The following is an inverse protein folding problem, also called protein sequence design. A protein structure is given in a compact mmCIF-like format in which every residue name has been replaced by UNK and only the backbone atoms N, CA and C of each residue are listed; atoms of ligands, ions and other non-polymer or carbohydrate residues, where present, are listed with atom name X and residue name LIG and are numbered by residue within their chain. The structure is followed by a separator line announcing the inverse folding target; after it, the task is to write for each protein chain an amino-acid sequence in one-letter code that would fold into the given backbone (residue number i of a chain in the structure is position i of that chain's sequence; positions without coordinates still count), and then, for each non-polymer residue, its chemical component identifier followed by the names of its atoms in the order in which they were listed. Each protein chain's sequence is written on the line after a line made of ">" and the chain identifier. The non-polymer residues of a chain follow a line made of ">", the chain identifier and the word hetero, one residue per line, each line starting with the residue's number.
data_IF_406059632146
#
_entry.id   IF_406059632146
#
_cell.length_a   1.000
_cell.length_b   1.000
_cell.length_c   1.000
_cell.angle_alpha   90.00
_cell.angle_beta   90.00
_cell.angle_gamma   90.00
#
_symmetry.space_group_name_H-M   'P 1'
#
loop_
_entity.id
_entity.type
_entity.pdbx_description
1 polymer ?
#
# COMPACT_ATOMS: atom_id res chain seq x y z
N UNK A 1 -17.23 -11.92 -10.09
CA UNK A 1 -17.77 -11.25 -8.66
C UNK A 1 -17.20 -9.57 -9.04
N UNK A 2 -17.63 -8.48 -8.85
CA UNK A 2 -17.46 -6.89 -9.11
C UNK A 2 -16.90 -6.79 -7.35
N UNK A 3 -16.10 -5.83 -7.28
CA UNK A 3 -15.44 -5.83 -6.17
C UNK A 3 -15.52 -4.27 -6.49
N UNK A 4 -15.66 -3.70 -5.62
CA UNK A 4 -16.12 -2.41 -5.10
C UNK A 4 -14.38 -1.91 -4.18
N UNK A 5 -13.90 -0.87 -5.13
CA UNK A 5 -12.56 -0.34 -4.69
C UNK A 5 -12.60 0.60 -4.25
N UNK A 6 -12.35 0.85 -3.09
CA UNK A 6 -11.69 2.10 -2.41
C UNK A 6 -10.73 3.14 -2.56
N UNK A 7 -10.24 4.52 -3.35
CA UNK A 7 -9.41 4.86 -3.68
C UNK A 7 -9.12 5.64 -2.70
N UNK A 8 -9.88 6.19 -1.31
CA UNK A 8 -9.84 7.19 -0.55
C UNK A 8 -8.44 7.68 -0.10
N UNK A 9 -7.27 6.77 0.00
CA UNK A 9 -6.12 6.45 0.42
C UNK A 9 -4.97 7.24 -0.66
N UNK A 10 -5.88 7.19 -2.03
CA UNK A 10 -4.80 7.74 -2.75
C UNK A 10 -5.92 8.00 -4.07
N UNK A 11 -5.68 9.64 -4.15
CA UNK A 11 -6.15 10.72 -4.98
C UNK A 11 -5.67 11.13 -5.94
N UNK A 12 -6.17 12.03 -6.69
CA UNK A 12 -5.73 12.29 -7.90
C UNK A 12 -4.65 13.73 -7.39
N UNK A 13 -4.99 14.56 -6.37
CA UNK A 13 -4.11 14.81 -5.86
C UNK A 13 -2.54 14.06 -5.70
N UNK A 14 -2.42 12.88 -4.65
CA UNK A 14 -1.82 12.05 -4.91
C UNK A 14 -1.05 11.56 -6.17
N UNK A 15 -1.58 10.88 -6.70
CA UNK A 15 -1.68 10.89 -8.24
C UNK A 15 -0.52 12.04 -8.43
N UNK A 16 -0.95 13.10 -8.35
CA UNK A 16 -0.21 14.32 -9.23
C UNK A 16 0.86 14.19 -8.83
N UNK A 17 0.54 14.34 -7.34
CA UNK A 17 2.02 14.51 -6.36
C UNK A 17 3.12 13.44 -6.96
N UNK A 18 3.21 11.57 -6.86
CA UNK A 18 3.88 11.09 -7.55
C UNK A 18 4.14 11.25 -8.69
N UNK A 19 3.39 11.98 -9.93
CA UNK A 19 3.71 11.79 -10.70
C UNK A 19 4.61 12.80 -11.11
N UNK A 20 4.81 14.15 -10.19
CA UNK A 20 5.73 15.15 -10.29
C UNK A 20 7.09 14.54 -9.71
N UNK A 21 6.93 13.58 -8.32
CA UNK A 21 8.38 12.99 -7.75
C UNK A 21 9.10 12.34 -8.68
N UNK A 22 8.48 11.12 -9.58
CA UNK A 22 8.82 10.69 -10.38
C UNK A 22 9.23 11.20 -11.51
N UNK A 23 8.95 12.35 -12.03
CA UNK A 23 9.48 13.01 -12.83
C UNK A 23 10.46 14.09 -12.87
N UNK A 24 10.77 14.55 -11.64
CA UNK A 24 11.66 15.87 -11.43
C UNK A 24 12.54 15.27 -10.54
N UNK A 25 12.05 14.56 -9.11
CA UNK A 25 13.15 13.98 -8.81
C UNK A 25 13.51 12.64 -8.13
N UNK A 26 13.12 11.32 -9.40
CA UNK A 26 13.40 10.06 -8.72
C UNK A 26 14.43 9.60 -8.42
N UNK A 27 15.74 10.21 -9.03
CA UNK A 27 17.19 9.79 -8.54
C UNK A 27 16.99 10.25 -6.73
N UNK A 28 16.10 10.71 -5.96
CA UNK A 28 16.60 10.80 -5.04
C UNK A 28 15.79 9.54 -3.91
N UNK A 29 14.55 9.39 -5.07
CA UNK A 29 14.14 7.77 -4.11
C UNK A 29 14.99 6.88 -3.18
N UNK A 30 14.69 6.80 -2.06
CA UNK A 30 15.70 6.32 -1.23
C UNK A 30 15.79 5.06 -1.67
N UNK A 31 16.78 4.03 -1.48
CA UNK A 31 17.16 2.32 -1.94
C UNK A 31 15.77 1.77 -1.35
N UNK A 32 15.10 2.08 0.09
CA UNK A 32 14.01 1.23 0.30
C UNK A 32 12.53 1.54 0.02
N UNK A 33 12.70 1.82 -1.00
CA UNK A 33 11.42 2.71 -1.87
C UNK A 33 10.71 4.14 -0.77
N UNK A 34 9.75 4.40 -1.18
CA UNK A 34 8.76 5.22 -0.88
C UNK A 34 7.24 4.89 -0.91
N UNK A 35 6.76 4.99 0.33
CA UNK A 35 4.97 4.81 0.38
C UNK A 35 4.60 6.03 0.07
N UNK A 36 3.45 6.13 -0.68
CA UNK A 36 2.49 7.29 -1.36
C UNK A 36 0.98 6.68 -1.14
N UNK A 37 0.63 5.94 -0.90
CA UNK A 37 -1.15 5.43 -0.65
C UNK A 37 -1.60 4.05 -0.47
N UNK A 38 -2.74 4.02 -0.88
CA UNK A 38 -2.84 2.46 -0.60
C UNK A 38 -4.71 2.42 -1.17
N UNK A 39 -4.94 1.57 -1.92
CA UNK A 39 -6.31 1.25 -2.33
C UNK A 39 -6.98 -0.35 -1.71
N UNK A 40 -8.34 -0.09 -1.62
CA UNK A 40 -8.77 -1.22 -0.70
C UNK A 40 -9.95 -2.05 -1.55
N UNK A 41 -10.19 -3.65 -1.41
CA UNK A 41 -11.51 -3.97 -1.29
C UNK A 41 -11.77 -4.74 -0.72
N UNK A 42 -12.60 -4.92 0.40
CA UNK A 42 -13.17 -6.09 1.54
C UNK A 42 -11.58 -5.61 2.25
N UNK A 43 -11.24 -6.87 3.17
CA UNK A 43 -9.74 -6.64 3.94
C UNK A 43 -8.52 -7.04 3.04
N UNK A 44 -8.58 -6.72 1.85
CA UNK A 44 -7.77 -6.68 1.71
C UNK A 44 -7.19 -5.57 0.77
N UNK A 45 -5.87 -4.77 1.11
CA UNK A 45 -5.28 -3.53 0.96
C UNK A 45 -3.79 -3.52 -0.01
N UNK A 46 -3.61 -2.89 -0.82
CA UNK A 46 -2.59 -2.71 -1.82
C UNK A 46 -1.69 -1.44 -1.37
N UNK A 47 -0.85 -1.56 -0.76
CA UNK A 47 0.29 -0.44 -0.84
C UNK A 47 0.43 0.16 -2.37
N UNK A 48 0.14 1.37 -2.63
CA UNK A 48 0.91 2.25 -3.79
C UNK A 48 2.52 2.95 -3.29
N UNK A 49 3.52 2.16 -3.39
CA UNK A 49 4.78 2.35 -3.82
C UNK A 49 5.83 2.81 -4.64
N UNK A 50 6.79 3.58 -4.45
CA UNK A 50 7.85 3.19 -5.46
C UNK A 50 9.22 2.74 -5.14
N UNK A 51 9.49 1.80 -5.70
CA UNK A 51 10.72 0.79 -5.38
C UNK A 51 11.72 0.39 -6.35
N UNK A 52 13.34 0.61 -6.06
CA UNK A 52 14.04 0.38 -6.56
C UNK A 52 14.17 -0.85 -6.62
N UNK A 53 13.81 -1.57 -7.96
CA UNK A 53 14.17 -3.11 -8.26
C UNK A 53 15.28 -3.35 -8.82
N UNK A 54 15.57 -5.13 -8.16
CA UNK A 54 17.29 -4.86 -8.39
C UNK A 54 17.65 -5.42 -9.84
N UNK A 55 18.50 -4.52 -10.16
CA UNK A 55 19.03 -4.57 -11.18
C UNK A 55 18.51 -3.48 -12.39
N UNK A 56 17.62 -2.70 -12.25
CA UNK A 56 17.01 -1.98 -12.19
C UNK A 56 17.62 -0.45 -12.56
N UNK A 57 17.96 0.88 -13.74
CA UNK A 57 18.16 1.84 -13.76
C UNK A 57 17.22 3.00 -13.62
N UNK A 58 16.35 2.47 -12.79
CA UNK A 58 14.58 3.50 -12.46
C UNK A 58 13.88 3.12 -11.88
N UNK A 59 13.12 3.74 -10.50
CA UNK A 59 12.33 3.07 -9.82
C UNK A 59 11.07 2.77 -10.47
N UNK A 60 10.32 1.84 -10.17
CA UNK A 60 9.10 1.49 -10.34
C UNK A 60 7.81 1.73 -9.54
N UNK A 61 6.68 2.06 -9.92
CA UNK A 61 5.43 2.18 -9.24
C UNK A 61 4.84 0.58 -9.18
N UNK A 62 4.81 0.22 -7.55
CA UNK A 62 4.25 -0.81 -7.00
C UNK A 62 3.42 -0.92 -6.18
N UNK A 63 2.36 -1.74 -6.59
CA UNK A 63 1.00 -1.92 -6.00
C UNK A 63 1.18 -3.36 -5.19
N UNK A 64 1.75 -3.59 -3.97
CA UNK A 64 1.73 -4.69 -3.31
C UNK A 64 0.74 -5.19 -2.29
N UNK A 65 -0.25 -6.59 -2.42
CA UNK A 65 -1.01 -6.95 -1.63
C UNK A 65 -0.76 -6.73 -0.26
N UNK A 66 -1.64 -6.94 0.63
CA UNK A 66 -1.80 -6.76 2.29
C UNK A 66 -3.00 -7.43 2.70
N UNK A 67 -3.69 -8.31 3.27
CA UNK A 67 -4.38 -8.92 4.35
C UNK A 67 -4.10 -9.12 5.81
N UNK A 68 -4.68 -9.26 6.54
CA UNK A 68 -5.28 -9.61 7.75
C UNK A 68 -4.73 -10.96 8.11
N UNK A 69 -3.80 -11.17 8.84
CA UNK A 69 -3.50 -12.36 9.43
C UNK A 69 -3.82 -12.47 10.92
N UNK A 70 -4.96 -13.72 10.61
CA UNK A 70 -5.47 -13.95 12.51
C UNK A 70 -4.43 -14.69 13.27
N UNK A 71 -3.72 -14.42 14.31
CA UNK A 71 -2.31 -14.88 15.02
C UNK A 71 -2.88 -15.86 15.37
N UNK A 72 -4.44 -16.36 15.65
CA UNK A 72 -4.62 -17.84 16.05
C UNK A 72 -5.13 -18.72 14.72
N UNK A 73 -5.13 -18.01 13.40
CA UNK A 73 -5.08 -19.19 12.75
C UNK A 73 -4.39 -20.57 12.90
N UNK A 74 -5.07 -21.18 12.57
CA UNK A 74 -4.51 -22.73 12.13
C UNK A 74 -3.60 -22.95 10.72
N UNK A 75 -3.90 -22.25 10.43
CA UNK A 75 -2.85 -21.89 8.75
C UNK A 75 -1.47 -21.30 9.13
N UNK A 76 -0.76 -21.73 8.84
CA UNK A 76 0.85 -20.45 8.64
C UNK A 76 0.51 -19.44 7.81
N UNK A 77 1.53 -18.49 8.41
CA UNK A 77 1.35 -17.03 7.43
C UNK A 77 1.97 -17.44 6.16
N UNK A 78 0.74 -16.96 4.76
CA UNK A 78 1.59 -17.65 3.70
C UNK A 78 2.89 -17.10 3.22
N UNK A 79 2.94 -16.30 3.69
CA UNK A 79 4.46 -15.28 3.35
C UNK A 79 4.44 -14.50 4.77
N UNK A 80 5.22 -14.08 5.89
CA UNK A 80 5.24 -12.91 7.06
C UNK A 80 6.40 -12.64 6.62
N UNK A 81 6.39 -11.05 6.01
CA UNK A 81 7.50 -10.44 5.36
C UNK A 81 7.70 -9.29 6.84
N UNK A 82 7.35 -9.31 7.38
CA UNK A 82 8.12 -8.21 8.63
C UNK A 82 7.07 -9.43 10.48
N UNK A 83 7.95 -10.41 10.82
CA UNK A 83 7.38 -11.07 12.06
C UNK A 83 7.09 -9.89 13.09
N UNK A 84 5.47 -10.91 13.46
CA UNK A 84 4.74 -9.84 14.18
C UNK A 84 3.85 -8.93 13.78
N UNK A 85 3.74 -8.98 12.67
CA UNK A 85 2.73 -7.67 11.87
C UNK A 85 1.70 -8.99 11.44
N UNK A 86 0.47 -7.91 12.27
CA UNK A 86 -1.17 -8.74 11.92
C UNK A 86 -1.42 -8.71 10.31
N UNK A 87 -0.55 -9.07 9.36
CA UNK A 87 -1.06 -9.31 7.84
C UNK A 87 0.36 -10.05 6.91
N UNK A 88 -0.16 -10.70 6.14
CA UNK A 88 0.42 -11.06 5.12
C UNK A 88 0.67 -10.19 4.02
N UNK A 89 1.44 -10.84 3.17
CA UNK A 89 1.71 -10.57 1.87
C UNK A 89 1.46 -11.61 0.53
N UNK A 90 0.89 -11.55 -0.26
CA UNK A 90 1.38 -12.29 -1.91
C UNK A 90 2.06 -11.50 -2.97
N UNK A 91 3.46 -11.49 -2.80
CA UNK A 91 4.29 -11.17 -3.61
C UNK A 91 4.34 -11.03 -5.14
N UNK A 92 3.75 -12.22 -5.78
CA UNK A 92 3.85 -12.52 -6.94
C UNK A 92 2.14 -11.73 -7.60
N UNK A 93 1.50 -11.24 -6.56
CA UNK A 93 0.31 -10.43 -7.30
C UNK A 93 0.56 -9.14 -7.00
N UNK A 94 1.65 -8.89 -6.79
CA UNK A 94 2.35 -6.71 -6.83
C UNK A 94 2.05 -6.81 -8.23
N UNK A 95 1.40 -5.53 -8.54
CA UNK A 95 1.54 -5.09 -9.74
C UNK A 95 2.79 -3.62 -9.58
N UNK A 96 3.31 -4.39 -10.70
CA UNK A 96 4.99 -3.48 -11.26
C UNK A 96 4.37 -2.75 -12.52
N UNK A 97 4.70 -1.15 -12.47
CA UNK A 97 4.37 -0.87 -13.42
C UNK A 97 5.47 0.54 -13.73
N UNK A 98 5.80 0.69 -14.55
CA UNK A 98 7.27 1.28 -15.40
C UNK A 98 7.21 2.92 -14.84
N UNK A 99 8.34 3.49 -14.41
CA UNK A 99 7.81 4.78 -14.37
C UNK A 99 7.22 5.69 -15.68
N UNK A 100 7.78 5.32 -16.58
CA UNK A 100 7.75 5.80 -17.79
C UNK A 100 6.53 5.59 -18.43
N UNK A 101 5.51 4.34 -18.14
CA UNK A 101 4.46 3.99 -18.29
C UNK A 101 3.42 4.65 -17.22
N UNK A 102 4.04 4.85 -15.83
CA UNK A 102 3.11 5.93 -14.95
C UNK A 102 2.97 6.99 -15.33
N UNK A 103 3.81 7.58 -15.73
CA UNK A 103 4.10 9.47 -16.09
C UNK A 103 3.47 9.80 -17.24
N UNK A 104 2.87 8.58 -18.16
CA UNK A 104 1.73 8.48 -19.71
C UNK A 104 0.39 8.51 -19.19
N UNK A 105 0.19 8.09 -17.90
CA UNK A 105 -1.45 7.51 -17.80
C UNK A 105 -2.20 9.04 -16.70
N UNK A 106 -3.08 9.57 -17.22
CA UNK A 106 -4.14 10.57 -16.41
C UNK A 106 -4.72 9.52 -15.62
N UNK A 107 -4.85 10.12 -13.99
CA UNK A 107 -5.37 9.83 -12.87
C UNK A 107 -6.90 8.27 -13.21
N UNK A 108 -7.57 8.83 -13.83
CA UNK A 108 -8.38 8.03 -14.21
C UNK A 108 -8.28 6.60 -15.06
N UNK A 109 -7.32 6.87 -15.80
CA UNK A 109 -6.50 5.80 -16.62
C UNK A 109 -5.88 4.84 -15.90
N UNK A 110 -5.16 5.21 -15.08
CA UNK A 110 -4.85 4.33 -14.00
C UNK A 110 -5.50 3.76 -12.87
N UNK A 111 -6.72 4.65 -12.31
CA UNK A 111 -7.63 3.59 -11.48
C UNK A 111 -8.39 2.66 -12.16
N UNK A 112 -8.08 2.79 -13.90
CA UNK A 112 -9.23 1.55 -14.43
C UNK A 112 -8.40 0.50 -14.79
N UNK A 113 -7.04 1.19 -15.32
CA UNK A 113 -6.06 0.11 -14.96
C UNK A 113 -5.90 -1.03 -13.86
N UNK A 114 -5.63 -0.40 -13.09
CA UNK A 114 -5.36 -0.86 -11.61
C UNK A 114 -6.53 -2.19 -11.26
N UNK A 115 -7.82 -1.39 -11.32
CA UNK A 115 -9.01 -1.99 -11.15
C UNK A 115 -9.15 -3.36 -11.47
N UNK A 116 -9.28 -2.80 -12.81
CA UNK A 116 -9.03 -4.60 -13.83
C UNK A 116 -8.50 -5.31 -13.51
N UNK A 117 -7.06 -4.81 -13.54
CA UNK A 117 -5.33 -6.20 -13.52
C UNK A 117 -5.76 -6.76 -11.96
N UNK A 118 -5.70 -6.21 -10.78
CA UNK A 118 -6.02 -6.71 -9.50
C UNK A 118 -7.42 -7.39 -9.35
N UNK A 119 -8.67 -7.39 -10.07
CA UNK A 119 -9.79 -8.12 -10.01
C UNK A 119 -9.33 -9.34 -10.82
N UNK A 120 -8.69 -9.49 -11.29
CA UNK A 120 -7.72 -10.97 -11.98
C UNK A 120 -6.66 -11.91 -10.75
N UNK A 121 -6.15 -11.01 -10.44
CA UNK A 121 -4.94 -10.95 -9.12
C UNK A 121 -5.87 -11.36 -7.83
N UNK A 122 -7.28 -10.80 -8.08
CA UNK A 122 -7.65 -11.21 -6.50
C UNK A 122 -8.65 -12.79 -6.51
N UNK A 123 -8.56 -13.59 -7.94
CA UNK A 123 -8.74 -15.15 -8.32
C UNK A 123 -7.74 -16.33 -7.52
N UNK A 124 -7.23 -15.38 -7.36
CA UNK A 124 -5.84 -16.45 -6.69
C UNK A 124 -6.76 -16.84 -5.30
N UNK A 125 -6.75 -17.86 -4.91
CA UNK A 125 -6.70 -19.05 -3.59
C UNK A 125 -6.57 -18.12 -2.68
N UNK A 126 -5.18 -17.63 -2.57
CA UNK A 126 -4.42 -17.02 -1.13
C UNK A 126 -5.94 -15.55 -0.78
N UNK A 127 -6.49 -14.76 -1.51
CA UNK A 127 -7.48 -14.10 -1.14
C UNK A 127 -8.88 -14.28 -0.87
N UNK A 128 -9.13 -15.80 -0.70
CA UNK A 128 -10.55 -16.12 -0.50
C UNK A 128 -10.79 -15.75 0.76
N UNK A 129 -9.88 -16.04 2.25
CA UNK A 129 -10.51 -15.59 3.60
C UNK A 129 -10.37 -13.90 3.54
N UNK A 130 -9.66 -13.22 3.09
CA UNK A 130 -9.75 -11.74 3.32
C UNK A 130 -10.77 -11.32 1.88
N UNK A 131 -11.12 -11.92 1.31
CA UNK A 131 -12.68 -11.56 0.23
C UNK A 131 -13.91 -12.43 0.79
N UNK A 132 -14.18 -12.73 1.50
CA UNK A 132 -15.10 -13.53 2.40
C UNK A 132 -15.94 -12.78 2.86
N UNK A 133 -15.43 -11.98 3.67
CA UNK A 133 -15.81 -11.05 4.40
C UNK A 133 -15.39 -9.77 4.50
N UNK A 134 -15.69 -8.11 4.51
CA UNK A 134 -15.74 -7.39 4.77
C UNK A 134 -15.42 -6.65 6.17
N UNK A 135 -14.45 -6.98 7.54
CA UNK A 135 -14.71 -7.05 8.63
C UNK A 135 -14.46 -5.52 9.22
N UNK A 136 -13.78 -4.45 8.38
CA UNK A 136 -13.22 -3.49 8.58
C UNK A 136 -12.12 -3.17 8.99
N UNK A 137 -11.07 -4.53 9.06
CA UNK A 137 -9.98 -4.62 9.80
C UNK A 137 -8.70 -3.51 9.38
N UNK A 138 -8.61 -2.62 8.28
CA UNK A 138 -8.02 -1.95 7.76
C UNK A 138 -8.49 -0.26 8.20
N UNK A 139 -10.07 0.30 9.01
CA UNK A 139 -10.78 1.15 9.21
C UNK A 139 -10.03 1.46 10.58
N UNK A 140 -10.18 -0.01 11.36
CA UNK A 140 -9.63 0.34 12.65
C UNK A 140 -7.94 0.17 12.80
N UNK A 141 -7.61 0.16 11.90
CA UNK A 141 -5.58 0.11 12.16
C UNK A 141 -5.51 1.08 12.02
N UNK A 142 -6.00 2.23 10.65
CA UNK A 142 -5.82 3.09 10.81
C UNK A 142 -6.40 4.34 11.77
N UNK A 143 -7.09 4.25 12.27
CA UNK A 143 -7.75 4.89 13.59
C UNK A 143 -6.95 4.93 14.27
N UNK A 144 -6.15 3.27 14.77
CA UNK A 144 -5.36 3.19 15.73
C UNK A 144 -3.72 4.01 15.63
N UNK A 145 -3.31 3.71 14.12
CA UNK A 145 -2.24 4.48 13.50
C UNK A 145 -2.29 6.17 14.16
N UNK A 146 -3.35 6.66 13.71
CA UNK A 146 -3.76 7.62 13.71
C UNK A 146 -3.82 8.48 15.67
N UNK A 147 -4.42 7.67 16.42
CA UNK A 147 -4.30 7.68 17.69
C UNK A 147 -2.78 8.10 18.14
N UNK A 148 -2.12 6.69 17.71
CA UNK A 148 -0.34 6.66 17.89
C UNK A 148 0.46 7.98 17.66
N UNK A 149 0.10 7.85 16.31
CA UNK A 149 0.57 10.10 16.09
C UNK A 149 0.23 11.01 16.53
N UNK A 150 -0.57 11.01 16.76
CA UNK A 150 -1.37 12.28 18.15
C UNK A 150 -1.09 12.13 19.31
N UNK A 151 -0.76 11.09 19.98
CA UNK A 151 -0.14 11.26 21.19
C UNK A 151 1.39 11.28 21.02
N UNK A 152 2.46 10.65 20.06
CA UNK A 152 3.57 11.01 20.17
C UNK A 152 4.05 12.88 19.58
N UNK A 153 2.91 13.12 19.06
CA UNK A 153 2.91 14.53 18.73
C UNK A 153 2.51 15.52 19.61
N UNK A 154 1.40 15.15 20.41
CA UNK A 154 0.97 15.78 22.39
C UNK A 154 2.72 15.69 23.05
N UNK A 155 3.42 14.53 23.29
CA UNK A 155 4.71 14.29 23.95
C UNK A 155 5.43 15.39 23.36
N UNK A 156 5.69 15.25 21.71
CA UNK A 156 6.92 15.91 21.84
C UNK A 156 6.15 17.41 22.18
N UNK A 157 5.06 18.02 21.94
CA UNK A 157 4.96 19.39 22.26
C UNK A 157 4.90 19.34 23.80
N UNK A 158 4.90 18.55 24.68
CA UNK A 158 4.93 18.80 26.11
C UNK A 158 6.47 18.71 26.85
N UNK A 159 7.08 18.04 25.37
CA UNK A 159 9.00 18.39 26.06
C UNK A 159 9.58 19.61 24.80
N UNK A 160 9.48 20.46 25.46
CA UNK A 160 10.13 21.88 24.92
C UNK A 160 11.74 21.47 25.51
N UNK A 161 12.10 21.10 26.18
CA UNK A 161 13.00 21.24 26.67
C UNK A 161 14.14 20.08 26.77
N UNK A 162 14.80 19.17 26.42
CA UNK A 162 15.62 18.49 25.88
C UNK A 162 16.88 19.12 26.01
N UNK A 163 17.15 19.10 27.42
CA UNK A 163 18.70 19.88 27.44
C UNK A 163 19.66 19.19 26.77
N UNK A 164 20.57 20.70 26.43
CA UNK A 164 21.97 20.87 25.93
C UNK A 164 22.91 20.39 27.08
#
# INVERSE_FOLDING_TARGET
>A
MSYRWNWQHFTSQDFAALQRRLRDAWREILPGGEYFGQIRTRDVCWDIQTEWLRGEEEPYVTLSPFFPHDAASPEPPYQEMVPGMPFDTYDEASLVISRRAFLRWPYLQFCDFVTRHLSEELKAPVFAAALAEDTGFWDRHDARLRALREAAAAEKRDDPGGKM
#
